data_IF_703570035152
#
_entry.id   IF_703570035152
#
_cell.length_a   1.000
_cell.length_b   1.000
_cell.length_c   1.000
_cell.angle_alpha   90.00
_cell.angle_beta   90.00
_cell.angle_gamma   90.00
#
_symmetry.space_group_name_H-M   'P 1'
#
loop_
_entity.id
_entity.type
_entity.pdbx_description
1 polymer ?
#
# COMPACT_ATOMS: atom_id res chain seq x y z
N UNK A 1 -15.51 -6.75 10.91
CA UNK A 1 -16.05 -7.11 9.71
C UNK A 1 -16.00 -8.42 10.29
N UNK A 2 -15.61 -9.88 9.36
CA UNK A 2 -15.97 -11.30 9.76
C UNK A 2 -14.82 -12.16 8.73
N UNK A 3 -13.93 -12.69 8.86
CA UNK A 3 -12.95 -13.54 8.31
C UNK A 3 -13.49 -14.19 7.47
N UNK A 4 -12.99 -14.00 6.25
CA UNK A 4 -13.53 -15.40 5.03
C UNK A 4 -12.25 -15.89 4.53
N UNK A 5 -12.03 -17.28 4.17
CA UNK A 5 -10.81 -17.74 3.54
C UNK A 5 -11.44 -16.89 2.02
N UNK A 6 -9.90 -16.64 1.23
CA UNK A 6 -9.77 -15.84 -0.21
C UNK A 6 -9.83 -16.92 -1.15
N UNK A 7 -10.51 -16.71 -2.07
CA UNK A 7 -10.93 -17.73 -3.16
C UNK A 7 -9.50 -17.70 -4.24
N UNK A 8 -8.00 -16.79 -3.86
CA UNK A 8 -7.04 -16.85 -4.56
C UNK A 8 -6.32 -16.16 -3.66
N UNK A 9 -4.48 -16.87 -3.70
CA UNK A 9 -3.62 -15.87 -2.56
C UNK A 9 -3.64 -14.20 -3.44
N UNK A 10 -3.88 -13.66 -2.24
CA UNK A 10 -3.68 -12.14 -2.19
C UNK A 10 -1.97 -11.75 -2.16
N UNK A 11 -1.72 -11.47 -3.44
CA UNK A 11 -0.31 -10.89 -3.25
C UNK A 11 0.52 -9.66 -3.14
N UNK A 12 -0.55 -9.09 -2.53
CA UNK A 12 0.26 -7.52 -2.28
C UNK A 12 0.02 -6.95 -0.52
N UNK A 13 -1.07 -8.07 0.21
CA UNK A 13 -1.01 -8.23 1.65
C UNK A 13 0.55 -9.21 2.40
N UNK A 14 0.25 -8.57 3.50
CA UNK A 14 0.96 -10.06 4.11
C UNK A 14 -0.18 -11.23 4.56
N UNK A 15 -1.28 -10.65 4.74
CA UNK A 15 -2.25 -11.69 5.24
C UNK A 15 -2.53 -11.92 3.30
N UNK A 16 -2.19 -13.65 3.29
CA UNK A 16 -2.33 -13.81 1.31
C UNK A 16 -3.43 -14.76 1.44
N UNK A 17 -3.76 -15.40 2.61
CA UNK A 17 -5.03 -16.73 2.47
C UNK A 17 -6.76 -16.15 3.04
N UNK A 18 -6.52 -15.04 3.68
CA UNK A 18 -7.79 -14.54 4.14
C UNK A 18 -8.36 -13.19 4.33
N UNK A 19 -9.74 -12.70 3.83
CA UNK A 19 -10.24 -10.96 3.44
C UNK A 19 -10.66 -11.17 4.56
N UNK A 20 -10.99 -9.72 5.01
CA UNK A 20 -12.28 -9.16 5.98
C UNK A 20 -13.07 -8.53 5.07
N UNK A 21 -14.57 -9.25 5.22
CA UNK A 21 -15.51 -9.11 5.17
C UNK A 21 -16.50 -7.39 6.03
N UNK A 22 -15.84 -6.69 5.59
CA UNK A 22 -16.26 -5.03 6.14
C UNK A 22 -18.03 -5.40 6.90
N UNK A 23 -18.32 -5.13 7.82
CA UNK A 23 -20.22 -5.08 8.07
C UNK A 23 -20.27 -3.82 8.54
N UNK A 24 -19.63 -3.18 9.01
CA UNK A 24 -19.22 -1.75 9.32
C UNK A 24 -18.08 -1.29 9.35
N UNK A 25 -17.87 0.45 9.06
CA UNK A 25 -16.81 1.26 9.38
C UNK A 25 -16.46 2.08 9.71
N UNK A 26 -16.16 2.79 10.65
CA UNK A 26 -16.17 4.22 11.05
C UNK A 26 -14.50 4.92 11.58
N UNK A 27 -14.78 5.49 11.28
CA UNK A 27 -13.40 6.63 11.26
C UNK A 27 -12.84 7.26 12.54
N UNK A 28 -11.95 6.18 13.49
CA UNK A 28 -11.33 6.98 14.39
C UNK A 28 -10.84 8.10 14.40
N UNK A 29 -9.82 8.49 13.27
CA UNK A 29 -9.03 9.65 12.84
C UNK A 29 -9.01 9.68 11.20
N UNK A 30 -9.60 10.86 10.95
CA UNK A 30 -9.37 11.37 9.62
C UNK A 30 -7.98 11.72 8.92
N UNK A 31 -7.24 11.34 8.28
CA UNK A 31 -6.21 11.63 7.57
C UNK A 31 -6.49 13.23 6.93
N UNK A 32 -5.58 13.82 6.27
CA UNK A 32 -5.60 14.91 5.22
C UNK A 32 -6.14 14.49 3.93
N UNK A 33 -6.46 14.93 3.26
CA UNK A 33 -6.97 14.51 1.33
C UNK A 33 -5.52 14.41 1.02
N UNK A 34 -4.55 15.15 1.31
CA UNK A 34 -3.03 15.93 0.56
C UNK A 34 -2.10 14.79 1.28
N UNK A 35 -1.66 14.09 0.91
CA UNK A 35 -0.61 13.14 1.18
C UNK A 35 0.73 14.14 0.82
N UNK A 36 1.93 14.19 1.50
CA UNK A 36 2.76 14.58 1.41
C UNK A 36 3.52 13.94 0.32
N UNK A 37 3.53 12.62 0.24
CA UNK A 37 4.02 11.54 -0.36
C UNK A 37 3.03 10.14 -0.07
N UNK A 38 3.86 9.32 -1.35
CA UNK A 38 3.02 7.99 -1.51
C UNK A 38 3.45 6.57 -0.73
N UNK A 39 3.15 6.26 0.13
CA UNK A 39 4.09 4.98 0.64
C UNK A 39 4.82 3.84 -0.23
N UNK A 40 3.86 3.97 -1.36
CA UNK A 40 4.58 3.05 -2.40
C UNK A 40 5.41 4.08 -3.18
N UNK A 41 5.74 4.99 -3.12
CA UNK A 41 6.55 5.16 -3.81
C UNK A 41 8.40 5.51 -2.59
N UNK A 42 8.20 5.65 -1.27
CA UNK A 42 8.66 5.69 -0.64
C UNK A 42 9.42 4.31 -0.03
N UNK A 43 8.35 3.31 -0.16
CA UNK A 43 9.03 1.84 -0.42
C UNK A 43 9.52 1.48 -1.13
N UNK A 44 9.81 2.08 -2.27
CA UNK A 44 10.44 1.55 -3.63
C UNK A 44 11.86 1.30 -3.62
N UNK A 45 12.38 0.14 -4.05
CA UNK A 45 13.71 -0.11 -4.01
C UNK A 45 14.81 1.06 -4.98
N UNK A 46 15.72 1.49 -4.66
CA UNK A 46 16.46 2.44 -5.58
C UNK A 46 17.20 2.05 -6.71
N UNK A 47 16.74 1.09 -7.06
CA UNK A 47 17.25 0.06 -8.25
C UNK A 47 16.36 0.72 -9.61
N UNK A 48 17.61 1.27 -10.89
CA UNK A 48 17.39 1.57 -11.70
C UNK A 48 16.32 0.20 -12.82
N UNK A 49 15.09 0.37 -13.02
CA UNK A 49 14.48 0.31 -14.10
C UNK A 49 15.23 -0.25 -15.17
N UNK A 50 15.31 -1.24 -15.80
CA UNK A 50 16.12 -1.74 -17.00
C UNK A 50 15.99 -0.71 -18.39
N UNK A 51 14.69 -0.18 -18.35
CA UNK A 51 14.46 0.99 -19.68
C UNK A 51 14.74 2.05 -19.49
N UNK A 52 15.43 2.92 -18.43
CA UNK A 52 16.17 4.01 -18.42
C UNK A 52 14.78 5.12 -18.48
N UNK A 53 13.95 4.92 -18.00
CA UNK A 53 12.73 5.54 -17.19
C UNK A 53 12.69 5.57 -15.92
N UNK A 54 12.98 6.32 -14.60
CA UNK A 54 13.21 6.46 -13.30
C UNK A 54 11.82 6.72 -12.71
N UNK A 55 10.85 5.37 -12.31
CA UNK A 55 9.83 5.75 -11.55
C UNK A 55 9.73 7.01 -10.64
N UNK A 56 8.74 7.33 -9.36
CA UNK A 56 9.14 8.28 -8.79
C UNK A 56 9.03 7.67 -7.97
N UNK A 57 10.29 8.08 -6.86
CA UNK A 57 10.80 7.91 -5.79
C UNK A 57 11.26 9.15 -4.84
N UNK A 58 10.97 8.72 -3.59
CA UNK A 58 10.74 9.67 -2.20
C UNK A 58 12.32 9.73 -2.04
N UNK A 59 13.10 11.30 -2.11
CA UNK A 59 14.46 11.67 -1.70
C UNK A 59 14.89 11.40 -0.17
N UNK A 60 15.73 11.48 0.36
CA UNK A 60 16.32 10.95 1.50
C UNK A 60 16.00 12.37 1.91
N UNK A 61 15.56 13.51 1.62
CA UNK A 61 15.14 14.73 2.54
C UNK A 61 13.82 14.62 3.38
N UNK A 62 12.90 13.46 2.26
CA UNK A 62 11.58 14.07 2.05
C UNK A 62 11.19 12.72 3.09
N UNK A 63 11.84 11.45 3.16
CA UNK A 63 11.44 10.35 3.36
C UNK A 63 11.31 10.43 5.13
#
# INVERSE_FOLDING_TARGET
GEISLAPRSIESCSQKNVEIQVKKLFVVSAAEPRLPLLIEDAMRADETTGEGIQAPHVLQDTR
#
